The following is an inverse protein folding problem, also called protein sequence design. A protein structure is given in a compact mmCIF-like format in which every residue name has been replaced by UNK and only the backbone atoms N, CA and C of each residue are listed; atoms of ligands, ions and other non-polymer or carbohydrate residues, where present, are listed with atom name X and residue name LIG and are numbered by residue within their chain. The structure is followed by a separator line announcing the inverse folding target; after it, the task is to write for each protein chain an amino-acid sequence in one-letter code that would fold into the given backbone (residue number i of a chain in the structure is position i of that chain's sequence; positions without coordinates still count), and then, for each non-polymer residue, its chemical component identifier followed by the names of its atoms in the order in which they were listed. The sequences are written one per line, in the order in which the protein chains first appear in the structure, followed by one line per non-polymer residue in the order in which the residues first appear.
data_IF_015208173356
#
_entry.id   IF_015208173356
#
_cell.length_a   1.000
_cell.length_b   1.000
_cell.length_c   1.000
_cell.angle_alpha   90.00
_cell.angle_beta   90.00
_cell.angle_gamma   90.00
#
_symmetry.space_group_name_H-M   'P 1'
#
loop_
_entity.id
_entity.type
_entity.pdbx_description
1 polymer ?
#
# COMPACT_ATOMS: atom_id res chain seq x y z
N UNK A 1 -35.49 15.86 5.64
CA UNK A 1 -34.53 15.95 4.44
C UNK A 1 -34.64 16.29 3.45
N UNK A 2 -34.28 17.88 2.72
CA UNK A 2 -34.30 17.93 1.49
C UNK A 2 -34.75 17.49 0.79
N UNK A 3 -35.08 17.76 -0.87
CA UNK A 3 -35.60 16.98 -1.38
C UNK A 3 -34.23 16.70 -2.94
N UNK A 4 -33.22 17.43 -2.38
CA UNK A 4 -32.55 17.80 -3.47
C UNK A 4 -30.91 17.34 -2.63
N UNK A 5 -30.91 16.23 -2.11
CA UNK A 5 -29.54 15.47 -1.53
C UNK A 5 -28.26 15.37 -2.66
N UNK A 6 -27.80 15.87 -3.93
CA UNK A 6 -26.90 15.88 -4.14
C UNK A 6 -27.14 16.84 -5.59
N UNK A 7 -26.81 17.99 -5.53
CA UNK A 7 -27.43 18.98 -6.73
C UNK A 7 -26.42 18.79 -7.74
N UNK A 8 -25.11 18.17 -7.52
CA UNK A 8 -24.50 17.97 -9.26
C UNK A 8 -24.58 16.73 -9.82
N UNK A 9 -26.05 15.79 -9.51
CA UNK A 9 -25.68 14.86 -10.44
C UNK A 9 -26.21 15.06 -11.50
N UNK A 10 -26.82 16.26 -11.46
CA UNK A 10 -27.65 16.54 -12.80
C UNK A 10 -26.65 17.31 -14.11
N UNK A 11 -26.01 17.75 -13.24
CA UNK A 11 -24.44 19.02 -13.74
C UNK A 11 -23.46 17.24 -14.68
N UNK A 12 -23.35 16.33 -13.85
CA UNK A 12 -22.90 14.77 -14.42
C UNK A 12 -23.65 14.20 -16.00
N UNK A 13 -24.92 14.85 -16.04
CA UNK A 13 -25.85 14.00 -17.08
C UNK A 13 -26.17 13.38 -16.58
N UNK A 14 -27.44 12.94 -15.02
CA UNK A 14 -28.03 11.86 -15.00
C UNK A 14 -29.12 12.19 -15.05
N UNK A 15 -30.01 11.43 -16.08
CA UNK A 15 -30.85 11.84 -16.76
C UNK A 15 -32.10 11.33 -15.85
N UNK A 16 -31.97 10.34 -15.17
CA UNK A 16 -33.17 9.42 -14.27
C UNK A 16 -32.35 9.71 -12.61
N UNK A 17 -32.93 10.27 -11.76
CA UNK A 17 -32.55 10.19 -10.05
C UNK A 17 -34.47 9.45 -9.68
N UNK A 18 -33.82 7.96 -9.22
CA UNK A 18 -34.83 7.64 -8.70
C UNK A 18 -34.53 7.03 -7.19
N UNK A 19 -35.18 7.83 -6.18
CA UNK A 19 -35.15 7.42 -4.65
C UNK A 19 -35.79 6.08 -4.59
N UNK A 20 -35.07 5.25 -4.45
CA UNK A 20 -36.35 4.38 -3.26
C UNK A 20 -36.01 3.93 -2.30
N UNK A 21 -37.42 3.96 -1.45
CA UNK A 21 -37.15 3.91 -0.03
C UNK A 21 -37.35 2.46 0.34
N UNK A 22 -35.83 1.85 0.78
CA UNK A 22 -35.68 0.92 1.09
C UNK A 22 -35.98 -0.07 2.20
N UNK A 23 -37.36 0.27 3.12
CA UNK A 23 -37.81 -0.45 3.86
C UNK A 23 -38.12 -1.62 3.80
N UNK A 24 -36.75 -2.90 3.82
CA UNK A 24 -36.93 -4.02 3.39
C UNK A 24 -36.15 -4.34 2.22
N UNK A 25 -35.28 -3.77 1.83
CA UNK A 25 -33.80 -4.22 1.17
C UNK A 25 -32.58 -3.90 2.07
N UNK A 26 -32.71 -4.87 3.06
CA UNK A 26 -31.52 -5.68 3.63
C UNK A 26 -29.91 -5.70 2.36
N UNK A 27 -29.07 -4.35 2.67
CA UNK A 27 -28.04 -4.79 1.77
C UNK A 27 -27.63 -3.82 0.56
N UNK A 28 -28.14 -2.78 0.17
CA UNK A 28 -27.62 -2.20 -1.06
C UNK A 28 -27.90 -1.13 -0.47
N UNK A 29 -26.89 -0.39 -0.62
CA UNK A 29 -26.00 0.80 -0.18
C UNK A 29 -26.15 2.29 -1.33
N UNK A 30 -26.50 3.48 -0.58
CA UNK A 30 -26.34 4.34 -1.45
C UNK A 30 -25.43 4.33 -2.48
N UNK A 31 -25.30 4.94 -4.11
CA UNK A 31 -24.16 4.97 -4.67
C UNK A 31 -24.89 4.62 -6.00
N UNK A 32 -24.06 4.84 -6.78
CA UNK A 32 -24.39 4.79 -8.80
C UNK A 32 -24.66 2.92 -8.75
N UNK A 33 -25.65 3.00 -9.58
CA UNK A 33 -25.97 1.54 -9.78
C UNK A 33 -26.77 1.21 -11.60
N UNK A 34 -25.87 0.52 -11.85
CA UNK A 34 -26.72 0.11 -13.16
C UNK A 34 -27.78 -1.22 -12.83
N UNK A 35 -29.08 -0.84 -13.83
CA UNK A 35 -29.70 -2.02 -13.53
C UNK A 35 -29.91 -2.30 -15.03
N UNK A 36 -29.95 -4.06 -14.88
CA UNK A 36 -29.68 -4.89 -16.05
C UNK A 36 -30.28 -5.66 -15.68
N UNK A 37 -30.98 -7.06 -16.28
CA UNK A 37 -31.56 -8.28 -16.40
C UNK A 37 -31.75 -8.41 -14.94
N UNK A 38 -33.22 -7.46 -14.39
CA UNK A 38 -34.09 -7.18 -12.67
C UNK A 38 -32.54 -7.40 -11.77
N UNK A 39 -31.89 -6.71 -12.04
CA UNK A 39 -30.33 -7.10 -10.82
C UNK A 39 -30.00 -5.60 -10.88
N UNK A 40 -29.33 -4.95 -10.06
CA UNK A 40 -28.53 -4.08 -9.81
C UNK A 40 -27.10 -4.41 -9.57
N UNK A 41 -26.50 -3.79 -10.27
CA UNK A 41 -24.62 -3.85 -10.27
C UNK A 41 -24.12 -3.11 -10.13
N UNK A 42 -22.97 -2.94 -9.45
CA UNK A 42 -21.67 -2.04 -8.63
C UNK A 42 -21.66 -1.31 -9.80
N UNK A 43 -21.28 0.51 -10.31
CA UNK A 43 -20.84 0.85 -11.31
C UNK A 43 -19.32 1.24 -10.66
N UNK A 44 -18.31 0.97 -11.93
CA UNK A 44 -16.55 1.38 -11.62
C UNK A 44 -16.51 2.24 -12.42
N UNK A 45 -15.58 3.18 -11.86
CA UNK A 45 -15.09 4.18 -12.59
C UNK A 45 -13.51 3.38 -13.36
N UNK A 46 -13.47 3.24 -14.73
CA UNK A 46 -12.05 2.42 -15.01
C UNK A 46 -11.51 3.81 -15.23
N UNK A 47 -10.17 3.29 -14.53
CA UNK A 47 -9.05 4.44 -14.87
C UNK A 47 -7.46 3.41 -15.58
N UNK A 48 -7.21 4.76 -16.29
CA UNK A 48 -5.76 4.23 -17.32
C UNK A 48 -4.60 3.84 -15.90
N UNK A 49 -4.12 2.50 -15.87
CA UNK A 49 -2.75 2.34 -15.49
C UNK A 49 -1.46 3.08 -16.15
N UNK A 50 -0.97 4.21 -16.51
CA UNK A 50 -0.21 4.89 -17.31
C UNK A 50 0.98 4.33 -16.96
N UNK A 51 1.26 4.28 -15.56
CA UNK A 51 2.55 3.85 -14.92
C UNK A 51 2.78 2.12 -15.13
N UNK A 52 2.01 1.08 -15.45
CA UNK A 52 1.55 -0.08 -15.76
C UNK A 52 2.74 -0.47 -13.97
N UNK A 53 1.90 -0.10 -13.32
CA UNK A 53 2.22 -0.67 -12.02
C UNK A 53 1.67 -2.13 -11.44
N UNK A 54 0.48 -2.16 -12.01
CA UNK A 54 -0.23 -3.51 -11.39
C UNK A 54 0.07 -4.48 -12.73
N UNK A 55 0.35 -5.91 -12.28
CA UNK A 55 -0.41 -7.06 -13.15
C UNK A 55 -1.39 -7.26 -13.33
N UNK A 56 -2.34 -6.64 -12.52
CA UNK A 56 -4.27 -7.30 -12.76
C UNK A 56 -4.98 -6.44 -11.97
N UNK A 57 -5.96 -5.81 -12.42
CA UNK A 57 -7.26 -5.08 -11.46
C UNK A 57 -7.72 -6.33 -11.04
N UNK A 58 -8.35 -5.60 -9.70
CA UNK A 58 -9.61 -6.68 -9.17
C UNK A 58 -10.71 -5.94 -8.72
N UNK A 59 -11.39 -6.40 -8.96
CA UNK A 59 -12.98 -6.65 -8.47
C UNK A 59 -13.35 -7.32 -7.03
N UNK A 60 -14.30 -6.82 -6.37
CA UNK A 60 -15.25 -7.83 -5.54
C UNK A 60 -16.17 -8.06 -5.93
N UNK A 61 -16.53 -9.59 -5.95
CA UNK A 61 -18.65 -9.38 -6.26
C UNK A 61 -19.34 -8.92 -4.87
N UNK A 62 -20.25 -8.35 -5.10
CA UNK A 62 -20.67 -7.60 -3.93
C UNK A 62 -21.89 -8.62 -3.19
N UNK A 63 -21.85 -10.04 -4.26
CA UNK A 63 -23.03 -10.79 -3.18
C UNK A 63 -22.32 -12.09 -2.51
N UNK A 64 -20.88 -12.81 -3.42
CA UNK A 64 -20.25 -13.63 -2.62
C UNK A 64 -18.96 -13.21 -1.66
N UNK A 65 -18.82 -11.97 -1.89
CA UNK A 65 -17.54 -11.40 -1.69
C UNK A 65 -16.49 -11.78 -2.24
N UNK A 66 -16.11 -12.83 -3.15
CA UNK A 66 -15.41 -13.14 -4.01
C UNK A 66 -14.46 -12.25 -4.82
N UNK A 67 -13.56 -12.58 -4.84
CA UNK A 67 -12.43 -11.49 -5.62
C UNK A 67 -12.35 -12.10 -6.92
N UNK A 68 -12.60 -11.02 -8.11
CA UNK A 68 -12.50 -11.40 -9.47
C UNK A 68 -11.05 -11.03 -9.60
N UNK A 69 -10.42 -11.30 -10.56
CA UNK A 69 -8.90 -11.00 -11.20
C UNK A 69 -9.24 -10.50 -12.85
N UNK A 70 -8.91 -9.27 -13.14
CA UNK A 70 -8.55 -9.01 -14.61
C UNK A 70 -7.28 -8.85 -14.80
N UNK A 71 -6.87 -9.85 -15.47
CA UNK A 71 -5.33 -9.99 -15.93
C UNK A 71 -5.12 -10.35 -17.30
N UNK A 72 -4.40 -9.99 -18.38
CA UNK A 72 -3.10 -8.72 -17.98
C UNK A 72 -4.51 -7.65 -17.51
N UNK A 73 -3.99 -6.24 -17.18
CA UNK A 73 -4.57 -5.05 -16.99
C UNK A 73 -3.40 -3.90 -17.53
N UNK A 74 -4.02 -2.91 -18.50
CA UNK A 74 -4.03 -1.27 -18.61
C UNK A 74 -4.62 -0.58 -18.14
N UNK A 75 -5.47 -0.93 -17.40
CA UNK A 75 -6.74 -0.01 -16.62
C UNK A 75 -6.93 -0.34 -15.04
N UNK A 76 -7.50 -0.08 -14.33
CA UNK A 76 -8.28 -0.15 -13.12
C UNK A 76 -9.35 0.08 -13.03
N UNK A 77 -10.14 -0.58 -12.57
CA UNK A 77 -11.39 -0.91 -12.07
C UNK A 77 -11.80 -0.13 -11.03
N UNK A 78 -12.11 1.10 -10.65
CA UNK A 78 -12.10 1.81 -9.38
C UNK A 78 -13.74 1.84 -8.67
N UNK A 79 -14.07 1.62 -7.83
CA UNK A 79 -15.67 1.36 -7.27
C UNK A 79 -15.56 2.76 -6.54
N UNK A 80 -16.96 3.05 -6.26
CA UNK A 80 -17.12 3.91 -5.27
C UNK A 80 -17.04 3.70 -4.29
N UNK A 81 -16.81 4.49 -3.20
CA UNK A 81 -16.54 5.24 -2.03
C UNK A 81 -17.98 4.58 -0.81
N UNK A 82 -18.97 4.82 -1.84
CA UNK A 82 -20.31 4.68 -1.13
C UNK A 82 -20.74 4.02 -1.33
N UNK A 83 -20.22 2.39 -1.84
CA UNK A 83 -20.92 1.18 -1.67
C UNK A 83 -20.13 0.83 -0.36
N UNK A 84 -19.38 1.12 0.56
CA UNK A 84 -18.97 0.53 1.56
C UNK A 84 -19.46 1.48 2.91
N UNK A 85 -19.41 0.87 4.19
CA UNK A 85 -20.69 1.42 5.30
C UNK A 85 -19.84 2.94 5.62
N UNK A 86 -20.19 3.67 6.34
CA UNK A 86 -19.26 4.67 6.82
C UNK A 86 -18.11 4.63 7.70
N UNK A 87 -17.30 5.02 7.23
CA UNK A 87 -15.95 5.00 8.43
C UNK A 87 -16.70 5.18 9.94
N UNK A 88 -16.49 3.81 10.83
CA UNK A 88 -16.90 4.37 12.53
C UNK A 88 -15.42 3.76 12.98
N UNK A 89 -15.31 4.05 14.41
CA UNK A 89 -14.01 3.62 15.20
C UNK A 89 -14.03 1.83 15.08
N UNK A 90 -14.81 1.42 14.83
CA UNK A 90 -14.72 -0.24 14.42
C UNK A 90 -14.67 -0.82 13.43
N UNK A 91 -14.90 -0.11 12.20
CA UNK A 91 -14.44 0.23 10.64
C UNK A 91 -13.73 1.37 10.16
N UNK A 92 -12.26 1.12 10.49
CA UNK A 92 -11.34 2.69 10.63
C UNK A 92 -11.44 2.76 8.69
N UNK A 93 -10.92 1.14 8.32
CA UNK A 93 -10.74 1.55 6.88
C UNK A 93 -11.45 1.62 5.80
N UNK A 94 -12.98 1.42 5.99
CA UNK A 94 -13.74 1.62 5.22
C UNK A 94 -13.81 2.42 4.10
N UNK A 95 -14.49 1.86 2.66
CA UNK A 95 -14.01 2.75 1.81
C UNK A 95 -11.96 2.98 1.21
N UNK A 96 -11.73 2.85 1.87
CA UNK A 96 -10.29 3.31 1.59
C UNK A 96 -9.77 2.16 0.79
N UNK A 97 -9.37 2.29 -0.40
CA UNK A 97 -8.59 1.58 -1.24
C UNK A 97 -7.17 0.85 -1.41
N UNK A 98 -6.87 0.15 -1.47
CA UNK A 98 -5.31 -0.45 -1.28
C UNK A 98 -5.40 -1.44 -2.61
N UNK A 99 -3.71 -1.34 -2.74
CA UNK A 99 -2.86 -2.29 -3.82
C UNK A 99 -2.05 -3.34 -3.07
N UNK A 100 -2.10 -4.38 -3.57
CA UNK A 100 -1.35 -5.39 -2.92
C UNK A 100 -0.12 -6.13 -3.79
N UNK A 101 1.13 -5.92 -3.65
CA UNK A 101 2.44 -6.72 -3.79
C UNK A 101 1.74 -8.06 -4.11
N UNK A 102 2.11 -8.80 -5.71
CA UNK A 102 2.05 -9.95 -5.86
C UNK A 102 2.55 -10.99 -5.38
N UNK A 103 2.99 -10.89 -4.19
CA UNK A 103 3.62 -11.70 -3.18
C UNK A 103 2.40 -12.25 -2.24
N UNK A 104 1.57 -11.43 -1.93
CA UNK A 104 0.40 -11.91 -0.89
C UNK A 104 -0.75 -12.46 -1.51
N UNK A 105 -0.86 -13.83 -0.75
CA UNK A 105 -2.05 -14.19 -1.20
C UNK A 105 -3.59 -13.75 -1.03
N UNK A 106 -4.44 -14.41 -2.02
CA UNK A 106 -5.64 -13.61 -2.05
C UNK A 106 -6.53 -14.69 -2.29
N UNK A 107 -7.53 -14.96 -1.61
CA UNK A 107 -8.52 -16.11 -2.08
C UNK A 107 -9.17 -16.35 -3.03
N UNK A 108 -9.11 -17.37 -3.84
CA UNK A 108 -9.45 -17.62 -5.14
C UNK A 108 -8.76 -16.94 -6.11
N UNK A 109 -7.52 -16.28 -5.65
CA UNK A 109 -6.75 -16.13 -7.21
C UNK A 109 -5.15 -16.37 -6.69
N UNK A 110 -4.76 -16.64 -8.00
CA UNK A 110 -3.45 -16.71 -8.19
C UNK A 110 -2.35 -16.00 -7.76
N UNK A 111 -1.10 -16.18 -7.37
CA UNK A 111 -0.17 -15.07 -6.81
C UNK A 111 1.15 -15.53 -7.89
N UNK A 112 1.24 -14.48 -8.67
CA UNK A 112 2.36 -14.93 -9.65
C UNK A 112 3.98 -14.69 -9.25
N UNK A 113 4.18 -13.79 -8.04
CA UNK A 113 5.44 -13.59 -7.51
C UNK A 113 6.11 -12.57 -8.79
N UNK A 114 5.96 -11.82 -9.64
CA UNK A 114 6.50 -11.59 -10.55
C UNK A 114 7.03 -12.23 -11.46
N UNK A 115 7.08 -13.53 -11.64
CA UNK A 115 7.01 -14.86 -12.70
C UNK A 115 5.61 -15.59 -13.22
N UNK A 116 6.28 -15.47 -14.37
CA UNK A 116 5.02 -16.11 -15.28
C UNK A 116 4.66 -17.81 -15.73
N UNK A 117 6.15 -18.14 -15.40
CA UNK A 117 6.34 -19.70 -15.11
C UNK A 117 5.63 -20.09 -14.06
N UNK A 118 5.70 -19.19 -12.99
CA UNK A 118 5.32 -19.47 -11.65
C UNK A 118 3.99 -19.31 -11.77
N UNK A 119 3.31 -18.37 -12.12
CA UNK A 119 1.72 -18.29 -12.27
C UNK A 119 1.15 -19.30 -13.30
N UNK A 120 1.19 -19.72 -14.42
CA UNK A 120 1.25 -20.88 -14.94
C UNK A 120 0.80 -22.27 -14.50
N UNK A 121 1.62 -22.23 -13.54
CA UNK A 121 1.86 -23.46 -12.46
C UNK A 121 1.08 -23.44 -11.45
N UNK A 122 0.79 -22.29 -10.68
CA UNK A 122 0.31 -22.33 -9.28
C UNK A 122 -1.47 -22.60 -10.09
N UNK A 123 -1.97 -23.22 -8.24
CA UNK A 123 -3.28 -23.21 -8.89
C UNK A 123 -4.06 -21.53 -7.90
N UNK A 124 -4.72 -21.85 -8.08
CA UNK A 124 -5.49 -20.33 -6.95
C UNK A 124 -5.74 -20.64 -5.69
N UNK A 125 -5.22 -19.84 -4.73
CA UNK A 125 -4.97 -19.87 -3.32
C UNK A 125 -6.34 -19.85 -2.75
N UNK A 126 -6.54 -20.93 -2.00
CA UNK A 126 -7.59 -21.19 -0.74
C UNK A 126 -8.01 -20.00 0.44
N UNK A 127 -6.54 -19.07 0.19
CA UNK A 127 -6.91 -18.01 1.27
C UNK A 127 -6.16 -17.39 0.92
N UNK A 128 -6.26 -16.21 1.77
CA UNK A 128 -5.70 -14.75 2.04
C UNK A 128 -4.63 -14.59 2.71
N UNK A 129 -3.63 -14.03 2.34
CA UNK A 129 -2.51 -13.49 3.52
C UNK A 129 -3.05 -12.81 4.73
N UNK A 130 -2.90 -12.85 5.85
CA UNK A 130 -3.25 -12.29 6.86
C UNK A 130 -3.46 -10.95 6.93
N UNK A 131 -2.56 -10.40 6.52
CA UNK A 131 -2.53 -8.59 5.98
C UNK A 131 -3.88 -8.40 4.96
N UNK A 132 -4.26 -9.25 4.21
CA UNK A 132 -5.11 -8.97 3.45
C UNK A 132 -6.29 -9.22 4.30
N UNK A 133 -6.55 -10.45 4.66
CA UNK A 133 -7.47 -11.06 5.46
C UNK A 133 -8.01 -9.60 6.25
N UNK A 134 -6.94 -9.08 7.29
CA UNK A 134 -7.17 -8.24 8.32
C UNK A 134 -7.87 -6.62 7.40
N UNK A 135 -6.77 -6.48 6.71
CA UNK A 135 -7.59 -5.42 5.87
C UNK A 135 -9.27 -5.29 5.41
N UNK A 136 -9.41 -6.45 4.67
CA UNK A 136 -10.50 -6.82 4.04
C UNK A 136 -12.01 -6.80 5.10
N UNK A 137 -11.60 -6.96 6.21
CA UNK A 137 -12.39 -7.13 7.85
C UNK A 137 -12.25 -6.14 8.03
N UNK A 138 -11.58 -4.98 8.12
CA UNK A 138 -11.80 -3.39 8.51
C UNK A 138 -12.52 -3.12 7.23
N UNK A 139 -12.99 -3.71 6.19
CA UNK A 139 -13.66 -2.31 4.78
C UNK A 139 -13.26 -2.18 4.32
N UNK A 140 -11.16 -2.21 4.02
CA UNK A 140 -10.73 -1.59 2.72
C UNK A 140 -10.77 -1.91 1.79
N UNK A 141 -10.87 -2.02 0.30
CA UNK A 141 -10.82 -2.47 -1.10
C UNK A 141 -10.14 -2.55 -1.10
N UNK A 142 -9.68 -4.19 -1.81
CA UNK A 142 -8.50 -3.88 -2.72
C UNK A 142 -9.30 -4.22 -4.21
N UNK A 143 -8.10 -3.28 -5.11
CA UNK A 143 -8.53 -2.94 -6.31
C UNK A 143 -7.16 -3.93 -7.35
N UNK A 144 -6.26 -3.88 -7.09
CA UNK A 144 -5.14 -4.62 -7.72
C UNK A 144 -4.12 -5.48 -7.12
N UNK A 145 -3.88 -6.16 -8.07
CA UNK A 145 -2.21 -7.32 -8.04
C UNK A 145 -1.22 -5.96 -8.52
N UNK A 146 -0.20 -5.52 -6.87
CA UNK A 146 0.42 -4.43 -7.96
C UNK A 146 1.71 -5.10 -7.97
N UNK A 147 2.56 -4.34 -9.09
CA UNK A 147 3.92 -5.39 -9.81
C UNK A 147 4.82 -5.75 -8.21
N UNK A 148 5.54 -6.68 -8.82
CA UNK A 148 7.04 -6.78 -7.93
C UNK A 148 7.88 -7.57 -8.99
N UNK A 149 9.56 -7.29 -8.34
CA UNK A 149 10.26 -7.74 -9.12
C UNK A 149 10.23 -9.72 -9.02
N UNK A 150 10.68 -10.47 -10.17
CA UNK A 150 10.55 -11.68 -9.58
C UNK A 150 10.94 -12.47 -8.28
N UNK A 151 10.19 -13.21 -7.77
CA UNK A 151 10.14 -13.65 -6.25
C UNK A 151 10.90 -12.34 -5.33
N UNK A 152 10.78 -11.41 -5.20
CA UNK A 152 11.04 -9.96 -4.46
C UNK A 152 12.06 -10.15 -4.42
N UNK A 153 13.45 -10.18 -6.07
CA UNK A 153 14.57 -10.19 -5.68
C UNK A 153 14.83 -9.06 -6.04
N UNK A 154 16.03 -8.11 -5.72
CA UNK A 154 17.23 -7.03 -6.09
C UNK A 154 17.23 -7.13 -7.41
N UNK A 155 16.43 -7.18 -8.47
CA UNK A 155 16.70 -6.34 -9.77
C UNK A 155 16.44 -5.21 -10.02
N UNK A 156 17.15 -4.60 -11.07
CA UNK A 156 17.28 -3.54 -11.22
C UNK A 156 16.51 -3.38 -12.14
N UNK A 157 16.02 -2.02 -13.28
CA UNK A 157 14.45 -1.94 -14.00
C UNK A 157 14.90 -2.81 -15.42
N UNK A 158 16.35 -2.46 -15.51
CA UNK A 158 16.75 -3.19 -16.99
C UNK A 158 17.12 -4.81 -17.14
N UNK A 159 17.19 -5.65 -15.70
CA UNK A 159 16.85 -7.05 -15.45
C UNK A 159 15.56 -7.43 -15.26
N UNK A 160 14.30 -6.82 -15.67
CA UNK A 160 13.13 -7.30 -15.36
C UNK A 160 13.05 -8.19 -16.95
N UNK A 161 12.76 -9.58 -16.68
CA UNK A 161 12.32 -10.17 -18.06
C UNK A 161 11.21 -10.67 -18.41
N UNK A 162 10.71 -11.44 -17.14
CA UNK A 162 9.47 -11.73 -17.55
C UNK A 162 8.32 -10.73 -17.34
N UNK A 163 8.17 -9.49 -16.81
CA UNK A 163 7.34 -8.59 -16.61
C UNK A 163 8.20 -6.73 -17.20
N UNK A 164 7.73 -6.32 -17.17
CA UNK A 164 8.27 -4.63 -17.76
C UNK A 164 8.22 -4.02 -16.52
N UNK A 165 9.28 -3.52 -15.81
CA UNK A 165 9.47 -2.85 -14.58
C UNK A 165 7.95 -1.50 -14.66
N UNK A 166 7.70 -1.29 -13.82
CA UNK A 166 6.65 -0.19 -13.51
C UNK A 166 7.08 1.52 -14.22
N UNK A 167 6.92 2.30 -14.99
CA UNK A 167 7.37 3.89 -15.11
C UNK A 167 7.27 4.36 -13.85
N UNK A 168 8.22 5.31 -13.54
CA UNK A 168 8.71 6.04 -12.65
C UNK A 168 8.00 7.69 -12.85
N UNK A 169 7.16 8.07 -12.23
CA UNK A 169 6.51 9.46 -13.09
C UNK A 169 7.67 10.72 -12.50
N UNK A 170 8.77 10.44 -11.46
CA UNK A 170 9.26 11.45 -11.28
C UNK A 170 9.78 12.47 -11.65
N UNK A 171 11.23 11.35 -12.65
CA UNK A 171 11.95 12.28 -13.30
C UNK A 171 11.26 12.75 -14.84
N UNK A 172 9.37 13.14 -14.71
CA UNK A 172 8.79 13.50 -15.96
C UNK A 172 8.85 12.54 -17.11
N UNK A 173 10.25 12.06 -17.65
CA UNK A 173 10.40 10.97 -18.58
C UNK A 173 10.37 9.71 -18.68
N UNK A 174 9.44 9.03 -17.11
CA UNK A 174 9.09 7.90 -16.89
C UNK A 174 10.81 6.77 -16.71
N UNK A 175 11.74 7.18 -16.77
CA UNK A 175 12.94 6.29 -16.85
C UNK A 175 13.59 6.37 -15.90
N UNK A 176 13.19 6.99 -14.41
CA UNK A 176 14.00 7.30 -13.69
C UNK A 176 14.02 5.66 -12.59
N UNK A 177 15.04 5.21 -11.90
CA UNK A 177 15.08 3.86 -11.15
C UNK A 177 13.85 3.66 -10.10
N UNK A 178 12.65 3.11 -10.50
CA UNK A 178 11.42 2.90 -9.02
C UNK A 178 12.12 2.11 -7.90
N UNK A 179 13.05 1.73 -7.61
CA UNK A 179 13.59 1.02 -6.93
C UNK A 179 12.90 -0.48 -6.97
N UNK A 180 13.32 -1.46 -5.75
CA UNK A 180 12.88 -2.93 -5.79
C UNK A 180 12.45 -2.98 -4.68
N UNK A 181 11.78 -4.26 -4.27
CA UNK A 181 10.90 -5.34 -4.82
C UNK A 181 9.88 -4.89 -5.40
N UNK A 182 8.99 -3.60 -4.60
CA UNK A 182 7.46 -3.37 -4.27
C UNK A 182 7.54 -2.06 -5.55
N UNK A 183 8.17 -2.35 -6.25
CA UNK A 183 8.31 -0.99 -7.31
C UNK A 183 6.56 -0.79 -7.75
N UNK A 184 5.80 -1.79 -8.09
CA UNK A 184 4.34 -1.24 -8.27
C UNK A 184 3.66 -0.91 -7.05
N UNK A 185 3.60 -1.22 -5.66
CA UNK A 185 2.91 -0.75 -4.93
C UNK A 185 3.33 0.88 -4.53
N UNK A 186 4.45 1.18 -4.96
CA UNK A 186 5.39 2.14 -4.91
C UNK A 186 4.48 3.76 -5.44
N UNK A 187 4.87 2.52 -6.96
CA UNK A 187 4.15 3.56 -8.27
C UNK A 187 2.98 3.79 -8.09
N UNK A 188 1.90 2.97 -7.96
CA UNK A 188 0.54 3.13 -7.59
C UNK A 188 0.11 4.17 -6.72
N UNK A 189 0.48 3.98 -5.92
CA UNK A 189 0.71 5.28 -4.58
C UNK A 189 0.52 6.76 -4.85
N UNK A 190 1.77 6.68 -5.20
CA UNK A 190 2.87 8.27 -5.80
C UNK A 190 2.31 8.93 -6.88
N UNK A 191 1.30 7.94 -8.18
CA UNK A 191 0.87 8.20 -9.29
C UNK A 191 -0.85 8.47 -9.39
N UNK A 192 -1.19 7.35 -8.60
CA UNK A 192 -2.78 7.53 -8.69
C UNK A 192 -3.54 8.02 -7.64
N UNK A 193 -3.74 9.07 -7.94
CA UNK A 193 -4.53 9.99 -6.34
C UNK A 193 -6.04 9.41 -5.83
N UNK A 194 -6.97 8.11 -6.96
CA UNK A 194 -7.88 7.45 -6.38
C UNK A 194 -7.65 6.25 -5.36
N UNK A 195 -5.74 5.85 -5.16
CA UNK A 195 -5.74 4.80 -4.47
C UNK A 195 -5.12 5.86 -2.70
N UNK A 196 -5.53 5.13 -1.51
CA UNK A 196 -5.66 5.59 -0.70
C UNK A 196 -4.30 5.00 0.16
N UNK A 197 -3.77 3.56 -0.01
CA UNK A 197 -2.52 3.02 0.20
C UNK A 197 -1.96 1.99 -0.77
N UNK A 198 -0.76 1.17 -0.55
CA UNK A 198 -0.57 0.03 -1.19
C UNK A 198 0.19 -0.60 -0.30
N UNK A 199 -0.13 -2.08 -0.24
CA UNK A 199 0.94 -2.72 0.88
C UNK A 199 1.91 -4.14 0.10
N UNK A 200 3.05 -4.07 0.68
CA UNK A 200 4.59 -4.47 0.06
C UNK A 200 5.12 -5.33 0.67
N UNK A 201 6.40 -6.08 0.51
CA UNK A 201 7.15 -6.82 1.16
C UNK A 201 8.71 -6.38 1.41
N UNK A 202 9.14 -6.39 2.91
CA UNK A 202 10.49 -5.75 3.21
C UNK A 202 11.43 -6.86 3.15
N UNK A 203 12.19 -7.37 2.87
CA UNK A 203 13.55 -8.26 2.91
C UNK A 203 14.82 -7.41 3.68
N UNK A 204 15.04 -6.88 2.59
CA UNK A 204 15.90 -5.98 2.62
C UNK A 204 16.38 -4.22 2.00
N UNK A 205 14.95 -4.02 2.15
CA UNK A 205 14.63 -2.28 1.78
C UNK A 205 13.58 -2.23 0.69
N UNK A 206 12.93 -3.73 0.60
CA UNK A 206 11.77 -3.44 -0.52
C UNK A 206 11.16 -2.66 -0.31
N UNK A 207 10.63 -1.75 1.05
CA UNK A 207 9.47 -0.71 1.26
C UNK A 207 10.46 0.32 1.44
N UNK A 208 11.29 0.82 1.95
CA UNK A 208 12.40 1.55 2.28
C UNK A 208 12.62 2.70 0.85
N UNK A 209 13.42 1.56 0.32
CA UNK A 209 13.67 2.18 -1.15
C UNK A 209 13.07 2.55 -2.16
N UNK A 210 11.91 1.50 -2.70
CA UNK A 210 11.04 2.28 -3.26
C UNK A 210 10.27 3.52 -2.89
N UNK A 211 9.86 3.44 -1.92
CA UNK A 211 9.07 4.59 -1.05
C UNK A 211 9.98 6.04 -1.03
N UNK A 212 11.56 5.76 -0.97
CA UNK A 212 12.49 6.91 -1.44
C UNK A 212 12.69 7.51 -2.69
N UNK A 213 12.83 6.56 -4.04
CA UNK A 213 12.20 6.34 -4.77
C UNK A 213 11.41 7.34 -5.87
N UNK A 214 10.05 7.05 -4.76
CA UNK A 214 8.81 7.83 -4.90
C UNK A 214 8.60 9.31 -4.31
N UNK A 215 9.32 9.10 -3.46
CA UNK A 215 8.98 10.50 -2.23
C UNK A 215 7.76 10.33 -1.67
N UNK A 216 7.49 8.90 -1.23
CA UNK A 216 6.28 8.52 -0.22
C UNK A 216 6.72 7.96 0.68
N UNK A 217 5.47 8.07 1.98
CA UNK A 217 5.72 7.16 2.96
C UNK A 217 6.02 5.73 2.81
N UNK A 218 6.89 5.01 3.25
CA UNK A 218 7.04 3.73 3.46
C UNK A 218 7.39 3.34 4.83
N UNK A 219 6.60 2.10 5.60
CA UNK A 219 6.63 1.70 6.59
C UNK A 219 6.92 0.48 6.53
N UNK A 220 7.79 -0.33 7.03
CA UNK A 220 7.59 -1.93 7.40
C UNK A 220 7.58 -2.17 8.38
N UNK A 221 6.59 -3.10 8.95
CA UNK A 221 6.13 -3.58 9.97
C UNK A 221 6.50 -4.53 10.62
N UNK A 222 6.93 -3.84 12.38
CA UNK A 222 8.07 -5.02 13.07
C UNK A 222 7.42 -6.38 13.79
N UNK A 223 6.58 -6.70 12.97
CA UNK A 223 5.95 -8.13 12.73
C UNK A 223 6.08 -8.96 11.90
N UNK A 224 6.56 -8.87 10.85
CA UNK A 224 6.87 -9.43 9.61
C UNK A 224 7.54 -8.72 8.68
N UNK A 225 7.83 -9.28 7.33
CA UNK A 225 8.61 -8.44 6.14
C UNK A 225 7.14 -7.77 5.26
N UNK A 226 6.30 -7.67 6.38
CA UNK A 226 5.02 -6.78 5.45
C UNK A 226 5.28 -5.19 5.91
N UNK A 227 4.85 -4.40 4.79
CA UNK A 227 5.05 -2.98 5.06
C UNK A 227 3.70 -2.33 4.30
N UNK A 228 3.54 -1.09 4.33
CA UNK A 228 2.74 0.02 3.61
C UNK A 228 3.19 0.87 3.07
N UNK A 229 2.75 1.59 1.83
CA UNK A 229 3.01 2.41 0.96
C UNK A 229 1.90 3.59 1.79
N UNK A 230 2.04 4.87 1.41
CA UNK A 230 0.98 5.63 1.44
C UNK A 230 1.69 7.55 1.00
N UNK A 231 0.84 8.37 0.71
CA UNK A 231 0.94 9.10 0.36
C UNK A 231 0.57 10.56 1.81
N UNK A 232 -0.33 9.95 2.94
CA UNK A 232 -0.14 10.31 3.51
C UNK A 232 -0.36 10.00 5.43
N UNK A 233 0.57 10.93 5.63
CA UNK A 233 1.09 9.93 7.45
C UNK A 233 -0.04 9.90 7.98
N UNK A 234 -1.36 10.33 8.26
CA UNK A 234 -2.65 9.92 8.75
C UNK A 234 -2.92 8.40 8.48
N UNK A 235 -2.56 8.27 6.93
CA UNK A 235 -3.79 6.86 5.99
C UNK A 235 -2.43 5.91 7.10
N UNK A 236 -0.87 6.54 7.17
CA UNK A 236 0.39 5.71 7.43
C UNK A 236 -0.15 5.29 9.23
N UNK A 237 -0.04 6.32 9.85
CA UNK A 237 -0.48 5.76 11.23
C UNK A 237 -1.90 4.84 11.74
N UNK A 238 -2.80 5.34 10.88
CA UNK A 238 -4.35 4.64 11.09
C UNK A 238 -4.18 3.38 10.37
N UNK A 239 -3.39 2.74 9.24
CA UNK A 239 -3.25 1.48 8.96
C UNK A 239 -2.20 0.43 9.34
N UNK A 240 -1.00 1.29 9.89
CA UNK A 240 -0.25 0.51 10.74
C UNK A 240 -0.53 0.28 11.97
N UNK A 241 -1.75 1.59 12.70
CA UNK A 241 -1.86 0.88 14.06
C UNK A 241 -3.04 -0.17 13.98
N UNK A 242 -3.79 -0.41 13.17
CA UNK A 242 -4.58 -1.46 13.05
C UNK A 242 -3.65 -2.62 12.56
N UNK A 243 -2.82 -2.67 11.81
CA UNK A 243 -2.40 -3.98 11.56
C UNK A 243 -1.29 -4.39 12.73
N UNK A 244 -1.03 -3.60 13.78
CA UNK A 244 -0.43 -3.91 15.09
C UNK A 244 -1.55 -4.06 15.83
N UNK A 245 -2.16 -3.70 15.87
CA UNK A 245 -3.31 -3.82 16.74
C UNK A 245 -3.30 -5.86 17.33
N UNK A 246 -3.46 -6.10 18.30
CA UNK A 246 -3.23 -7.39 18.81
C UNK A 246 -2.31 -8.08 18.52
N UNK A 247 -1.33 -7.65 18.26
CA UNK A 247 0.24 -8.06 18.23
C UNK A 247 1.21 -8.45 19.66
N UNK A 248 0.44 -8.26 20.44
CA UNK A 248 1.12 -8.60 21.63
C UNK A 248 1.49 -9.97 21.83
N UNK A 249 2.35 -10.44 21.64
CA UNK A 249 3.57 -11.49 21.79
C UNK A 249 4.70 -10.95 22.67
N UNK A 250 4.86 -11.69 23.50
CA UNK A 250 6.30 -11.33 24.83
C UNK A 250 7.51 -11.17 23.29
N UNK A 251 7.86 -9.62 24.21
CA UNK A 251 9.23 -9.48 22.85
C UNK A 251 8.60 -8.58 21.49
N UNK A 252 7.54 -7.97 21.44
CA UNK A 252 7.02 -6.62 20.49
C UNK A 252 6.92 -5.64 21.61
N UNK A 253 7.64 -4.46 20.67
CA UNK A 253 6.81 -3.26 20.65
C UNK A 253 5.37 -2.96 21.37
N UNK A 254 5.08 -2.16 22.66
CA UNK A 254 4.14 -1.96 23.00
C UNK A 254 2.87 -1.44 22.18
N UNK A 255 1.38 -1.38 22.26
CA UNK A 255 0.85 -1.10 21.21
C UNK A 255 1.09 0.58 20.89
N UNK A 256 0.96 1.18 19.68
CA UNK A 256 1.04 2.60 19.26
C UNK A 256 0.62 3.42 20.61
N UNK A 257 -0.54 2.96 20.98
CA UNK A 257 -1.45 3.80 21.62
C UNK A 257 -0.97 4.07 23.20
N UNK A 258 -0.14 3.22 23.92
CA UNK A 258 0.72 3.58 24.33
C UNK A 258 2.27 4.21 24.42
N UNK A 259 2.60 3.88 23.28
CA UNK A 259 3.70 5.01 23.61
C UNK A 259 3.57 7.00 23.16
N UNK A 260 3.77 7.09 23.83
CA UNK A 260 3.55 8.64 24.05
C UNK A 260 4.78 9.04 23.87
N UNK A 261 5.62 9.01 24.67
CA UNK A 261 6.78 9.29 24.51
C UNK A 261 7.79 9.52 23.39
N UNK A 262 7.97 11.01 23.47
CA UNK A 262 8.83 11.13 22.59
C UNK A 262 10.45 10.77 22.22
N UNK A 263 11.20 10.40 21.40
CA UNK A 263 12.42 9.58 21.28
C UNK A 263 13.27 10.66 22.68
N UNK A 264 13.77 10.07 23.46
CA UNK A 264 14.80 10.62 24.69
C UNK A 264 16.33 10.59 23.42
N UNK A 265 16.33 9.57 22.88
CA UNK A 265 17.95 9.73 22.09
C UNK A 265 17.95 9.35 20.59
N UNK A 266 18.74 9.80 19.60
CA UNK A 266 19.04 9.95 18.61
C UNK A 266 20.28 9.52 18.34
N UNK A 267 20.49 7.97 17.43
CA UNK A 267 21.98 7.78 16.91
C UNK A 267 22.05 7.54 15.36
N UNK A 268 23.26 8.29 15.65
CA UNK A 268 23.62 8.56 13.80
C UNK A 268 24.55 7.82 13.84
N UNK A 269 24.73 6.89 12.74
CA UNK A 269 25.66 6.02 12.75
C UNK A 269 26.65 6.16 10.71
N UNK A 270 27.59 7.07 11.84
CA UNK A 270 28.75 8.06 10.57
C UNK A 270 29.32 7.08 9.54
N UNK A 271 29.28 5.75 9.68
CA UNK A 271 30.24 4.83 8.85
C UNK A 271 29.52 4.43 8.22
N UNK A 272 28.19 4.23 7.75
CA UNK A 272 26.73 3.81 7.19
C UNK A 272 26.21 4.60 6.38
N UNK A 273 26.10 6.24 6.57
CA UNK A 273 25.41 7.38 6.70
C UNK A 273 25.82 8.46 6.55
N UNK A 274 25.71 9.85 6.19
CA UNK A 274 24.65 9.65 4.60
C UNK A 274 26.15 9.48 3.65
N UNK A 275 25.11 8.83 2.38
CA UNK A 275 26.18 8.18 1.06
C UNK A 275 26.58 9.19 0.65
N UNK A 276 27.78 9.36 0.48
CA UNK A 276 28.34 10.25 -1.24
C UNK A 276 27.88 11.48 -1.94
N UNK A 277 27.01 12.34 -1.59
CA UNK A 277 26.50 13.50 -2.10
C UNK A 277 26.69 14.55 -1.28
N UNK A 278 26.88 15.98 -1.39
CA UNK A 278 26.90 17.16 -0.78
C UNK A 278 25.66 17.78 -0.76
N UNK A 279 24.62 17.42 -1.45
CA UNK A 279 23.49 18.19 -1.35
C UNK A 279 22.35 16.81 -0.71
N UNK A 280 22.19 15.62 -0.66
CA UNK A 280 21.83 14.51 -0.10
C UNK A 280 22.91 14.69 1.06
N UNK A 281 23.65 14.91 1.93
CA UNK A 281 24.08 15.50 2.83
C UNK A 281 23.78 16.11 3.82
N UNK A 282 23.31 17.48 2.96
CA UNK A 282 22.41 19.06 3.20
C UNK A 282 21.25 18.79 3.93
N UNK A 283 21.15 17.93 2.77
CA UNK A 283 19.23 17.23 3.17
C UNK A 283 18.88 16.31 4.66
N UNK A 284 19.66 15.75 4.51
CA UNK A 284 19.66 14.84 6.06
C UNK A 284 20.18 15.33 6.99
N UNK A 285 21.03 16.60 7.10
CA UNK A 285 21.55 17.20 7.99
C UNK A 285 20.60 17.67 8.44
N UNK A 286 19.95 18.75 7.51
CA UNK A 286 18.66 19.41 7.95
C UNK A 286 17.45 19.23 8.59
N UNK A 287 17.19 17.40 8.39
CA UNK A 287 16.32 16.78 8.82
C UNK A 287 16.07 16.23 10.07
N UNK A 288 18.06 15.76 10.32
CA UNK A 288 18.38 15.62 11.97
C UNK A 288 18.23 16.66 12.93
N UNK A 289 18.83 17.91 12.25
CA UNK A 289 18.15 19.42 13.08
C UNK A 289 17.02 19.26 13.67
N UNK A 290 16.20 19.08 12.60
CA UNK A 290 14.88 19.52 12.96
C UNK A 290 14.32 17.94 13.88
N UNK A 291 14.84 16.92 14.01
CA UNK A 291 14.27 15.88 14.52
C UNK A 291 15.19 16.48 16.08
N UNK A 292 16.41 16.74 16.35
CA UNK A 292 16.56 16.80 17.49
C UNK A 292 16.13 18.24 18.12
N UNK A 293 15.70 19.14 17.46
CA UNK A 293 14.94 20.40 17.65
C UNK A 293 13.39 19.74 18.06
N UNK A 294 12.75 18.70 17.49
CA UNK A 294 11.69 17.94 17.54
C UNK A 294 11.77 17.24 18.89
N UNK A 295 12.68 16.37 19.16
CA UNK A 295 13.12 15.39 20.06
C UNK A 295 13.49 15.56 21.35
N UNK A 296 13.94 17.43 21.51
CA UNK A 296 14.60 17.82 22.30
C UNK A 296 15.88 16.89 23.03
N UNK A 297 16.57 16.02 22.35
CA UNK A 297 17.71 15.59 22.36
C UNK A 297 18.97 15.85 21.13
N UNK A 298 19.82 15.60 21.69
CA UNK A 298 21.06 15.78 20.76
C UNK A 298 21.28 14.54 20.37
N UNK A 299 22.23 14.42 18.82
CA UNK A 299 22.42 12.59 17.95
C UNK A 299 23.52 12.88 18.65
N UNK A 300 23.48 11.30 19.48
CA UNK A 300 25.03 10.54 19.80
C UNK A 300 25.29 9.77 18.52
N UNK A 301 26.57 10.08 17.55
CA UNK A 301 27.18 9.26 16.75
C UNK A 301 27.74 8.13 17.47
N UNK A 302 27.41 7.33 16.53
CA UNK A 302 27.52 5.53 16.46
C UNK A 302 28.92 5.61 15.31
N UNK A 303 29.66 4.95 15.45
CA UNK A 303 30.78 4.13 14.53
C UNK A 303 30.61 2.61 14.84
N UNK A 304 29.61 2.20 13.65
CA UNK A 304 29.21 0.72 13.60
C UNK A 304 30.39 0.31 13.43
N UNK A 305 31.89 0.15 12.32
CA UNK A 305 33.00 -0.50 12.36
C UNK A 305 33.75 -0.54 13.54
N UNK A 306 33.59 0.43 14.50
CA UNK A 306 34.74 0.78 15.19
C UNK A 306 33.64 -0.25 16.37
N UNK A 307 32.73 -0.59 16.56
CA UNK A 307 31.92 -1.27 17.50
C UNK A 307 31.90 -2.49 17.13
N UNK A 308 31.98 -2.68 16.20
CA UNK A 308 31.99 -4.35 15.09
C UNK A 308 33.25 -4.69 15.43
N UNK A 309 34.38 -3.68 15.41
CA UNK A 309 35.68 -4.65 15.84
C UNK A 309 36.16 -4.59 17.39
N UNK A 310 35.57 -4.09 17.92
CA UNK A 310 35.74 -4.22 19.65
C UNK A 310 34.70 -5.66 20.35
N UNK A 311 33.37 -5.89 19.27
CA UNK A 311 32.53 -6.48 20.09
C UNK A 311 32.42 -8.10 18.93
N UNK A 312 33.15 -7.89 17.86
CA UNK A 312 33.17 -9.24 17.14
C UNK A 312 33.55 -10.64 17.89
N UNK A 313 32.61 -11.30 17.41
CA UNK A 313 32.83 -12.60 18.40
C UNK A 313 33.86 -13.33 17.41
N UNK A 314 34.81 -13.57 18.24
CA UNK A 314 35.93 -14.29 17.98
C UNK A 314 35.46 -15.66 16.72
N UNK A 315 36.08 -15.83 15.69
CA UNK A 315 35.94 -16.90 14.49
C UNK A 315 34.61 -17.23 13.69
N UNK A 316 33.88 -16.18 13.32
CA UNK A 316 33.34 -16.36 12.08
C UNK A 316 33.82 -15.62 10.57
N UNK A 317 35.13 -15.58 10.47
CA UNK A 317 36.14 -15.38 9.24
C UNK A 317 35.94 -16.42 8.39
#
# INVERSE_FOLDING_TARGET
MSKDSFPGLRDLGTIIVIRIATNGLQGLRSGPYFYQQASFHHVYRVFPDSQSAFFSAITQSPISGQFIEHRPTDHVAVPSRLYSPPQTPKLPLSGLRFASKDVFDVAGLKTSAGSRSFFELSDPEPKSAFIVQKLSALVAVLVGKAKNTQFANGEDPQEWIDYRCPWNPRAGDGYQNPDTSSSGSAMAVSSYPWLDFAIGSDTCGSIACPAAAQGIFGLRLSTDTSGIFTRSIDILHLVSSKLLEGASEPGRSPPISEVQTIPSRIVYPKSSFPHDNGETIESVDRFIKALESFCNTERTILNIDEEWKKTDPQGLG
#
